data_IF_840283155861
#
_entry.id   IF_840283155861
#
_cell.length_a   1.000
_cell.length_b   1.000
_cell.length_c   1.000
_cell.angle_alpha   90.00
_cell.angle_beta   90.00
_cell.angle_gamma   90.00
#
_symmetry.space_group_name_H-M   'P 1'
#
loop_
_entity.id
_entity.type
_entity.pdbx_description
1 polymer ?
#
# COMPACT_ATOMS: atom_id res chain seq x y z
N UNK A 1 -28.67 13.99 17.49
CA UNK A 1 -26.94 14.52 17.74
C UNK A 1 -26.19 14.40 16.07
N UNK A 2 -26.80 13.97 15.19
CA UNK A 2 -26.14 14.14 13.77
C UNK A 2 -28.39 14.46 12.81
N UNK A 3 -27.56 15.63 12.73
CA UNK A 3 -28.24 16.62 11.75
C UNK A 3 -27.75 17.73 10.68
N UNK A 4 -26.54 17.07 9.68
CA UNK A 4 -26.12 18.12 8.73
C UNK A 4 -25.94 17.00 7.52
N UNK A 5 -26.34 16.97 6.23
CA UNK A 5 -26.05 15.53 5.56
C UNK A 5 -24.81 16.09 4.77
N UNK A 6 -23.98 15.55 5.06
CA UNK A 6 -22.33 16.06 4.68
C UNK A 6 -21.42 16.18 5.92
N UNK A 7 -21.87 16.75 7.18
CA UNK A 7 -21.02 17.33 7.92
C UNK A 7 -20.19 15.61 8.49
N UNK A 8 -19.13 15.66 9.10
CA UNK A 8 -18.40 14.38 9.85
C UNK A 8 -18.94 14.83 11.49
N UNK A 9 -19.13 13.58 12.04
CA UNK A 9 -19.25 13.34 13.50
C UNK A 9 -18.43 14.98 13.99
N UNK A 10 -19.20 15.42 15.04
CA UNK A 10 -18.30 16.22 15.96
C UNK A 10 -17.16 15.89 16.97
N UNK A 11 -15.53 16.29 16.31
CA UNK A 11 -14.18 15.60 16.46
C UNK A 11 -13.78 14.24 15.42
N UNK A 12 -14.64 14.45 14.57
CA UNK A 12 -13.64 13.42 13.49
C UNK A 12 -13.38 14.58 12.44
N UNK A 13 -12.21 14.26 11.88
CA UNK A 13 -11.66 14.66 10.50
C UNK A 13 -10.80 13.78 9.63
N UNK A 14 -11.17 14.68 8.51
CA UNK A 14 -10.91 13.51 7.16
C UNK A 14 -9.62 14.07 7.00
N UNK A 15 -8.33 13.22 6.54
CA UNK A 15 -7.48 13.88 5.86
C UNK A 15 -7.25 13.09 5.23
N UNK A 16 -6.79 13.25 4.19
CA UNK A 16 -7.02 12.51 2.08
C UNK A 16 -4.91 12.78 1.91
N UNK A 17 -4.84 11.98 1.43
CA UNK A 17 -3.33 11.79 0.88
C UNK A 17 -3.18 11.57 -0.42
N UNK A 18 -2.83 12.38 -1.50
CA UNK A 18 -2.16 12.17 -2.84
C UNK A 18 -1.13 11.41 -3.04
N UNK A 19 -0.86 10.76 -4.20
CA UNK A 19 0.02 10.24 -4.46
C UNK A 19 0.81 8.96 -3.61
N UNK A 20 -0.45 8.09 -2.88
CA UNK A 20 0.24 6.92 -2.52
C UNK A 20 0.30 5.97 -3.07
N UNK A 21 1.43 4.93 -2.96
CA UNK A 21 1.54 3.48 -3.35
C UNK A 21 1.03 2.42 -2.78
N UNK A 22 0.76 1.46 -3.56
CA UNK A 22 0.28 0.11 -2.49
C UNK A 22 1.27 -0.76 -3.18
N UNK A 23 1.67 -1.52 -2.05
CA UNK A 23 2.82 -3.00 -3.02
C UNK A 23 1.97 -4.04 -1.91
N UNK A 24 1.78 -4.84 -2.57
CA UNK A 24 0.85 -6.21 -2.16
C UNK A 24 1.76 -7.77 -2.17
N UNK A 25 1.83 -7.99 -1.47
CA UNK A 25 2.79 -9.28 -1.19
C UNK A 25 1.89 -10.33 -0.99
N UNK A 26 2.26 -12.08 -1.47
CA UNK A 26 1.06 -13.20 -1.02
C UNK A 26 2.07 -14.35 -1.27
N UNK A 27 2.32 -13.95 0.30
CA UNK A 27 3.01 -15.21 1.33
C UNK A 27 2.04 -16.53 1.00
N UNK A 28 2.63 -17.78 0.87
CA UNK A 28 1.73 -18.73 1.04
C UNK A 28 1.98 -19.25 2.49
N UNK A 29 2.92 -19.01 3.08
CA UNK A 29 3.54 -19.22 4.64
C UNK A 29 4.31 -17.69 5.71
N UNK A 30 3.90 -18.05 6.48
CA UNK A 30 5.18 -17.30 7.15
C UNK A 30 4.88 -15.81 6.88
N UNK A 31 3.42 -15.22 7.03
CA UNK A 31 2.97 -13.71 6.77
C UNK A 31 3.30 -13.26 7.95
N UNK A 32 3.49 -13.17 9.42
CA UNK A 32 3.91 -12.72 10.39
C UNK A 32 5.40 -12.08 10.29
N UNK A 33 6.21 -12.98 9.78
CA UNK A 33 7.49 -13.19 9.86
C UNK A 33 7.91 -12.30 8.12
N UNK A 34 7.21 -12.44 7.52
CA UNK A 34 7.64 -11.42 5.94
C UNK A 34 7.33 -10.52 6.53
N UNK A 35 5.77 -9.51 7.53
CA UNK A 35 5.41 -8.09 7.43
C UNK A 35 7.12 -7.86 8.14
N UNK A 36 7.35 -8.14 9.68
CA UNK A 36 8.52 -7.67 10.38
C UNK A 36 9.76 -7.67 10.10
N UNK A 37 10.29 -8.47 8.64
CA UNK A 37 11.12 -8.15 7.96
C UNK A 37 10.99 -7.10 7.28
N UNK A 38 10.10 -6.74 6.41
CA UNK A 38 9.61 -5.59 5.64
C UNK A 38 9.49 -4.05 6.04
N UNK A 39 9.21 -4.50 7.70
CA UNK A 39 8.66 -3.17 8.43
C UNK A 39 9.91 -2.46 8.82
N UNK A 40 10.98 -3.43 9.13
CA UNK A 40 12.39 -3.02 9.70
C UNK A 40 13.30 -2.46 8.45
N UNK A 41 13.31 -3.40 7.31
CA UNK A 41 14.15 -2.71 6.32
C UNK A 41 13.74 -1.86 5.64
N UNK A 42 11.92 -1.18 5.41
CA UNK A 42 11.26 0.41 4.79
C UNK A 42 11.99 1.09 6.12
N UNK A 43 12.07 0.90 7.65
CA UNK A 43 12.69 1.61 8.27
C UNK A 43 14.09 2.09 8.15
N UNK A 44 14.58 1.41 8.15
CA UNK A 44 16.10 1.38 7.45
C UNK A 44 16.64 2.06 6.25
N UNK A 45 15.91 1.70 5.18
CA UNK A 45 15.95 2.80 4.28
C UNK A 45 15.18 3.90 3.77
N UNK A 46 14.30 4.48 4.95
CA UNK A 46 13.69 5.60 5.43
C UNK A 46 12.33 5.86 4.12
N UNK A 47 11.73 4.38 4.26
CA UNK A 47 10.27 3.94 3.18
C UNK A 47 9.24 4.02 4.02
N UNK A 48 8.16 5.70 3.93
CA UNK A 48 7.31 5.46 5.12
C UNK A 48 6.01 4.83 4.93
N UNK A 49 5.91 4.57 5.78
CA UNK A 49 4.53 3.19 6.15
C UNK A 49 3.62 4.13 6.33
N UNK A 50 2.50 4.10 5.58
CA UNK A 50 1.66 5.15 5.57
C UNK A 50 0.25 4.21 6.23
N UNK A 51 0.17 3.28 6.19
CA UNK A 51 -0.92 1.56 6.37
C UNK A 51 -0.35 0.38 5.70
N UNK A 52 -0.89 -0.17 6.69
CA UNK A 52 -1.18 -1.99 6.55
C UNK A 52 -2.39 -2.51 6.45
N UNK A 53 -2.62 -3.26 5.08
CA UNK A 53 -3.72 -3.90 5.71
C UNK A 53 -3.18 -5.74 5.62
N UNK A 54 -3.70 -6.46 6.20
CA UNK A 54 -3.64 -7.78 6.32
C UNK A 54 -4.55 -9.02 5.35
N UNK A 55 -4.52 -9.94 5.44
CA UNK A 55 -5.63 -11.04 4.98
C UNK A 55 -4.92 -12.59 4.96
N UNK A 56 -5.52 -13.45 5.05
CA UNK A 56 -5.21 -14.21 4.97
C UNK A 56 -3.84 -14.88 3.59
N UNK A 57 -4.20 -14.73 2.74
CA UNK A 57 -3.22 -14.35 1.45
C UNK A 57 -1.97 -13.06 1.32
N UNK A 58 -2.42 -12.21 1.78
CA UNK A 58 -2.21 -11.26 1.05
C UNK A 58 -1.68 -9.90 2.43
N UNK A 59 -0.49 -9.66 2.28
CA UNK A 59 0.03 -8.30 3.14
C UNK A 59 -0.13 -6.73 2.81
N UNK A 60 -0.66 -5.87 2.43
CA UNK A 60 -0.27 -4.86 1.86
C UNK A 60 -0.09 -3.40 2.11
N UNK A 61 1.22 -2.92 2.01
CA UNK A 61 1.96 -1.52 2.54
C UNK A 61 1.21 -0.12 1.57
N UNK A 62 0.74 0.41 2.19
CA UNK A 62 0.53 1.53 1.89
C UNK A 62 1.67 2.88 1.85
N UNK A 63 2.51 3.43 0.69
CA UNK A 63 3.47 4.04 1.07
C UNK A 63 3.82 5.26 -0.18
N UNK A 64 4.67 6.13 0.46
CA UNK A 64 4.36 7.39 -0.93
C UNK A 64 4.94 6.57 -1.94
N UNK A 65 4.21 7.14 -3.22
CA UNK A 65 4.21 6.68 -4.68
C UNK A 65 5.61 7.17 -5.24
N UNK A 66 6.39 8.05 -4.59
CA UNK A 66 7.23 8.55 -5.11
C UNK A 66 8.45 7.55 -4.80
N UNK A 67 8.90 6.83 -3.86
CA UNK A 67 9.93 6.33 -3.26
C UNK A 67 8.90 4.47 -3.58
N UNK A 68 7.94 4.21 -3.98
CA UNK A 68 7.64 3.20 -4.94
C UNK A 68 8.43 1.84 -5.64
N UNK A 69 9.30 2.71 -6.21
CA UNK A 69 10.28 1.74 -7.09
C UNK A 69 11.20 1.55 -5.88
N UNK A 70 12.11 2.15 -5.23
CA UNK A 70 12.34 2.44 -4.32
C UNK A 70 12.32 0.68 -3.12
N UNK A 71 10.96 0.91 -3.13
CA UNK A 71 10.46 0.30 -1.98
C UNK A 71 10.22 -1.43 -2.94
N UNK A 72 10.27 -1.35 -3.86
CA UNK A 72 10.34 -2.62 -4.78
C UNK A 72 11.64 -2.87 -5.19
N UNK A 73 12.61 -2.37 -5.02
CA UNK A 73 14.27 -2.59 -5.01
C UNK A 73 14.83 -3.09 -3.59
N UNK A 74 14.06 -2.77 -2.48
CA UNK A 74 14.40 -3.38 -1.45
C UNK A 74 13.60 -4.82 -1.04
N UNK A 75 12.22 -4.61 -1.51
CA UNK A 75 11.58 -5.97 -1.88
C UNK A 75 12.19 -7.22 -2.39
N UNK A 76 12.74 -6.84 -3.47
CA UNK A 76 14.21 -7.87 -4.50
C UNK A 76 14.91 -8.68 -3.75
N UNK A 77 15.63 -7.44 -2.85
CA UNK A 77 16.45 -7.83 -2.62
C UNK A 77 16.45 -9.00 -1.30
N UNK A 78 15.00 -8.83 -0.54
CA UNK A 78 14.87 -9.55 1.06
C UNK A 78 14.24 -10.92 0.02
N UNK A 79 13.71 -11.09 -1.33
CA UNK A 79 13.09 -12.27 -1.47
C UNK A 79 13.62 -13.01 -2.60
N UNK A 80 13.58 -14.13 -2.96
CA UNK A 80 14.38 -14.61 -4.29
C UNK A 80 12.48 -14.96 -4.78
N UNK A 81 12.16 -14.16 -5.68
CA UNK A 81 11.19 -14.13 -6.42
C UNK A 81 11.15 -15.17 -7.38
N UNK A 82 10.46 -16.13 -8.11
CA UNK A 82 10.35 -16.94 -9.22
C UNK A 82 10.82 -16.13 -10.15
N UNK A 83 11.85 -17.32 -11.47
CA UNK A 83 11.85 -15.70 -12.91
C UNK A 83 10.91 -15.76 -13.59
N UNK A 84 9.77 -16.67 -13.26
CA UNK A 84 8.59 -16.06 -14.33
C UNK A 84 7.30 -15.66 -12.69
N UNK A 85 7.63 -14.99 -12.18
CA UNK A 85 7.04 -13.90 -11.12
C UNK A 85 6.60 -12.68 -12.31
N UNK A 86 4.83 -12.49 -11.88
CA UNK A 86 4.95 -11.27 -12.51
C UNK A 86 5.49 -9.75 -11.53
N UNK A 87 4.75 -9.31 -13.28
CA UNK A 87 5.92 -7.84 -13.08
C UNK A 87 5.47 -7.15 -11.57
N UNK A 88 6.56 -6.62 -11.31
CA UNK A 88 6.17 -5.89 -9.97
C UNK A 88 4.80 -4.56 -10.23
N UNK A 89 5.40 -3.85 -11.60
CA UNK A 89 5.25 -2.77 -11.61
C UNK A 89 4.27 -3.12 -12.86
N UNK A 90 2.46 -2.77 -13.12
CA UNK A 90 1.79 -2.83 -13.60
C UNK A 90 2.52 -2.29 -15.24
N UNK A 91 2.62 -2.52 -16.25
CA UNK A 91 2.43 -1.73 -17.80
C UNK A 91 1.63 -0.70 -18.08
N UNK A 92 0.25 -1.50 -17.11
CA UNK A 92 -1.02 -0.63 -17.55
C UNK A 92 -1.14 0.26 -16.13
N UNK A 93 -0.98 2.06 -17.19
CA UNK A 93 -1.59 2.56 -16.35
C UNK A 93 -3.09 3.36 -16.25
N UNK A 94 -3.55 3.52 -15.03
CA UNK A 94 -4.77 3.28 -15.18
C UNK A 94 -5.19 4.84 -14.50
N UNK A 95 -5.56 5.92 -15.25
CA UNK A 95 -6.13 7.02 -14.64
C UNK A 95 -7.60 7.07 -14.05
N UNK A 96 -7.56 7.27 -12.75
CA UNK A 96 -8.67 7.72 -11.68
C UNK A 96 -9.40 8.83 -12.47
N UNK A 97 -10.20 8.82 -13.08
CA UNK A 97 -11.48 10.12 -13.07
C UNK A 97 -11.69 10.59 -12.39
N UNK A 98 -11.36 12.33 -12.44
CA UNK A 98 -12.04 13.41 -11.39
C UNK A 98 -13.69 13.31 -11.36
N UNK A 99 -14.38 12.41 -12.19
CA UNK A 99 -15.93 12.51 -12.13
C UNK A 99 -16.60 11.38 -11.24
N UNK A 100 -17.30 11.16 -10.30
CA UNK A 100 -17.39 10.02 -10.03
C UNK A 100 -19.14 10.31 -10.28
N UNK A 101 -19.40 9.70 -11.28
CA UNK A 101 -21.07 9.61 -11.62
C UNK A 101 -21.79 8.89 -10.59
N UNK A 102 -22.44 9.51 -10.23
CA UNK A 102 -23.63 8.78 -9.27
C UNK A 102 -24.56 7.98 -9.95
N UNK A 103 -24.76 6.59 -9.23
CA UNK A 103 -25.72 5.73 -10.10
C UNK A 103 -26.71 5.75 -9.56
#
# INVERSE_FOLDING_TARGET
ILKKKGSLPMGWEMSCRGHVGIISIFPHHSGMKILSIIMVSWAEQSIPIHGIATSLSAISFTTDYHVIDKAVEVLQGLFQLPDDHAPLKPEILYYQSSTVKKG
#
